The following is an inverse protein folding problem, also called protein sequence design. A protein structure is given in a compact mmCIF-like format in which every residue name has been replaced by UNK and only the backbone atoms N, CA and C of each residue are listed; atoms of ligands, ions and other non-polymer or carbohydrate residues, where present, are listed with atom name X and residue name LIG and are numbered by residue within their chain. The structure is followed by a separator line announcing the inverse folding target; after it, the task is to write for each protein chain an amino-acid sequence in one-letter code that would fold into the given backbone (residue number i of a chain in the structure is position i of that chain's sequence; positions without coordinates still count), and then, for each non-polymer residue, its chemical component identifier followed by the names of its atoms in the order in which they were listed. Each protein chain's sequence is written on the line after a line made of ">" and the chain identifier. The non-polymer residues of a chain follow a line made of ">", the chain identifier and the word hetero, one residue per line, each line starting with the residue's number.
data_IF_447443707126
#
_entry.id   IF_447443707126
#
_cell.length_a   1.000
_cell.length_b   1.000
_cell.length_c   1.000
_cell.angle_alpha   90.00
_cell.angle_beta   90.00
_cell.angle_gamma   90.00
#
_symmetry.space_group_name_H-M   'P 1'
#
loop_
_entity.id
_entity.type
_entity.pdbx_description
1 polymer ?
#
# COMPACT_ATOMS: atom_id res chain seq x y z
N UNK A 1 -8.66 -30.09 80.58
CA UNK A 1 -7.58 -29.63 80.03
C UNK A 1 -7.75 -29.16 78.54
N UNK A 2 -9.13 -30.17 77.64
CA UNK A 2 -9.20 -29.85 76.59
C UNK A 2 -10.34 -28.36 76.30
N UNK A 3 -11.05 -27.53 77.09
CA UNK A 3 -11.62 -26.06 77.16
C UNK A 3 -10.32 -25.20 76.67
N UNK A 4 -9.36 -25.00 77.62
CA UNK A 4 -8.20 -24.46 77.33
C UNK A 4 -7.35 -24.35 75.42
N UNK A 5 -7.80 -25.73 75.49
CA UNK A 5 -6.88 -25.69 73.82
C UNK A 5 -8.13 -24.95 72.80
N UNK A 6 -8.97 -25.15 73.14
CA UNK A 6 -10.18 -24.52 72.34
C UNK A 6 -9.92 -22.92 71.85
N UNK A 7 -10.01 -22.61 73.06
CA UNK A 7 -9.93 -21.18 73.41
C UNK A 7 -8.42 -20.50 72.77
N UNK A 8 -7.35 -20.91 72.80
CA UNK A 8 -6.30 -20.67 72.51
C UNK A 8 -5.95 -20.35 70.65
N UNK A 9 -6.74 -21.76 70.15
CA UNK A 9 -6.58 -22.35 68.48
C UNK A 9 -7.69 -21.23 67.71
N UNK A 10 -9.19 -20.88 68.91
CA UNK A 10 -9.82 -19.86 68.40
C UNK A 10 -9.68 -18.29 68.35
N UNK A 11 -8.65 -17.76 69.08
CA UNK A 11 -8.13 -16.80 69.23
C UNK A 11 -6.89 -16.65 68.29
N UNK A 12 -6.13 -17.86 68.14
CA UNK A 12 -5.17 -17.83 66.81
C UNK A 12 -5.67 -17.61 65.67
N UNK A 13 -6.97 -18.25 65.11
CA UNK A 13 -7.57 -18.20 64.22
C UNK A 13 -8.10 -16.66 63.81
N UNK A 14 -8.98 -16.09 64.91
CA UNK A 14 -9.41 -14.77 64.71
C UNK A 14 -8.60 -13.58 64.32
N UNK A 15 -6.76 -14.05 65.16
CA UNK A 15 -5.94 -12.75 64.71
C UNK A 15 -5.08 -13.30 63.08
N UNK A 16 -5.67 -14.07 62.08
CA UNK A 16 -5.16 -14.72 61.01
C UNK A 16 -5.64 -14.00 60.29
N UNK A 17 -7.53 -13.40 60.50
CA UNK A 17 -8.43 -12.71 59.29
C UNK A 17 -8.36 -11.13 59.41
N UNK A 18 -7.51 -11.09 60.09
CA UNK A 18 -7.95 -9.63 60.61
C UNK A 18 -6.53 -8.96 59.60
N UNK A 19 -6.12 -9.20 58.47
CA UNK A 19 -5.07 -8.75 58.07
C UNK A 19 -6.20 -7.12 57.08
N UNK A 20 -6.17 -6.46 57.35
CA UNK A 20 -6.80 -5.27 56.75
C UNK A 20 -5.60 -5.08 55.58
N UNK A 21 -6.28 -5.78 54.44
CA UNK A 21 -5.88 -5.40 53.11
C UNK A 21 -6.59 -4.08 52.73
N UNK A 22 -5.90 -2.78 53.35
CA UNK A 22 -6.12 -1.41 52.92
C UNK A 22 -5.68 -1.61 51.90
N UNK A 23 -6.61 -1.79 50.20
CA UNK A 23 -6.03 -1.58 49.19
C UNK A 23 -5.30 -0.12 49.13
N UNK A 24 -3.63 -0.57 48.01
CA UNK A 24 -3.30 0.80 47.97
C UNK A 24 -4.21 1.66 47.05
N UNK A 25 -3.78 3.01 47.14
CA UNK A 25 -4.49 4.16 46.23
C UNK A 25 -3.32 3.67 45.00
N UNK A 26 -4.16 3.71 43.64
CA UNK A 26 -3.57 3.89 42.58
C UNK A 26 -2.75 5.68 42.62
N UNK A 27 -1.46 5.35 42.24
CA UNK A 27 -1.04 6.88 42.23
C UNK A 27 -1.77 8.27 40.88
N UNK A 28 -1.77 9.43 41.28
CA UNK A 28 -3.05 10.04 40.10
C UNK A 28 -2.11 9.92 39.10
N UNK A 29 -0.92 10.20 38.98
CA UNK A 29 -0.07 10.06 37.43
C UNK A 29 -0.42 8.97 36.28
N UNK A 30 -0.93 7.90 37.07
CA UNK A 30 -1.04 6.65 36.59
C UNK A 30 -2.76 6.57 36.35
N UNK A 31 -3.54 7.10 37.13
CA UNK A 31 -5.13 7.82 36.61
C UNK A 31 -4.91 8.16 35.97
N UNK A 32 -4.10 9.67 35.51
CA UNK A 32 -3.97 10.63 34.65
C UNK A 32 -4.06 10.15 33.42
N UNK A 33 -2.49 9.41 32.97
CA UNK A 33 -2.43 8.71 32.21
C UNK A 33 -3.47 7.66 31.62
N UNK A 34 -4.21 7.16 32.43
CA UNK A 34 -5.40 6.33 31.82
C UNK A 34 -6.27 6.67 31.59
N UNK A 35 -7.17 7.67 31.77
CA UNK A 35 -8.29 8.66 31.58
C UNK A 35 -7.94 9.40 30.42
N UNK A 36 -7.00 9.82 30.23
CA UNK A 36 -6.35 10.72 28.97
C UNK A 36 -6.17 9.47 27.90
N UNK A 37 -5.71 8.40 28.03
CA UNK A 37 -5.73 7.32 26.74
C UNK A 37 -7.30 6.85 26.76
N UNK A 38 -7.96 6.53 27.51
CA UNK A 38 -9.48 6.57 27.07
C UNK A 38 -10.17 7.81 26.75
N UNK A 39 -10.16 8.49 26.81
CA UNK A 39 -10.95 9.68 25.84
C UNK A 39 -9.96 9.75 24.96
N UNK A 40 -8.70 9.34 23.97
CA UNK A 40 -8.53 9.69 23.39
C UNK A 40 -8.99 8.68 22.29
N UNK A 41 -8.90 6.83 22.92
CA UNK A 41 -9.33 5.91 22.59
C UNK A 41 -10.67 6.05 21.94
N UNK A 42 -11.86 7.09 22.72
CA UNK A 42 -13.57 7.38 22.45
C UNK A 42 -13.19 7.96 21.24
N UNK A 43 -12.83 8.87 21.15
CA UNK A 43 -12.45 9.88 20.11
C UNK A 43 -12.10 8.87 18.90
N UNK A 44 -10.89 8.39 18.40
CA UNK A 44 -10.58 7.85 17.70
C UNK A 44 -11.45 6.63 16.99
N UNK A 45 -11.90 6.02 18.35
CA UNK A 45 -13.49 4.69 18.13
C UNK A 45 -14.59 5.24 17.41
N UNK A 46 -14.89 6.67 17.75
CA UNK A 46 -16.26 7.52 16.86
C UNK A 46 -15.82 7.57 15.63
N UNK A 47 -14.37 8.00 15.22
CA UNK A 47 -14.43 8.01 13.83
C UNK A 47 -13.83 6.73 13.33
N UNK A 48 -12.80 6.00 13.81
CA UNK A 48 -13.59 4.66 12.94
C UNK A 48 -14.91 3.81 12.82
N UNK A 49 -15.85 4.05 13.81
CA UNK A 49 -17.61 3.74 13.58
C UNK A 49 -17.75 4.50 12.55
N UNK A 50 -17.32 5.79 11.95
CA UNK A 50 -17.91 6.32 11.06
C UNK A 50 -17.32 6.03 9.96
N UNK A 51 -15.90 5.55 9.95
CA UNK A 51 -15.14 4.73 8.30
C UNK A 51 -15.40 3.41 8.34
N UNK A 52 -15.83 2.39 9.22
CA UNK A 52 -15.93 1.41 9.23
C UNK A 52 -17.28 0.66 8.32
N UNK A 53 -17.02 -0.16 7.23
CA UNK A 53 -17.62 -0.21 6.39
C UNK A 53 -18.03 -2.14 6.43
N UNK A 54 -19.02 -2.61 5.86
CA UNK A 54 -19.91 -4.14 5.30
C UNK A 54 -19.00 -4.09 4.60
N UNK A 55 -18.51 -3.27 3.67
CA UNK A 55 -17.65 -4.08 2.60
C UNK A 55 -16.38 -4.15 2.70
N UNK A 56 -15.62 -3.92 3.57
CA UNK A 56 -14.60 -4.74 4.44
C UNK A 56 -14.23 -5.90 4.66
N UNK A 57 -15.86 -6.35 4.90
CA UNK A 57 -15.84 -7.91 5.67
C UNK A 57 -16.06 -9.08 4.46
N UNK A 58 -16.63 -8.16 3.16
CA UNK A 58 -17.08 -9.06 1.60
C UNK A 58 -15.64 -9.95 1.68
N UNK A 59 -16.16 -11.18 0.88
CA UNK A 59 -14.93 -12.38 0.96
C UNK A 59 -13.94 -12.02 -0.18
N UNK A 60 -14.74 -11.09 -1.36
CA UNK A 60 -13.45 -10.79 -2.15
C UNK A 60 -12.73 -10.07 -1.76
N UNK A 61 -13.14 -9.08 -1.21
CA UNK A 61 -12.12 -7.65 -0.34
C UNK A 61 -11.31 -8.35 0.50
N UNK A 62 -11.61 -9.11 1.01
CA UNK A 62 -10.67 -10.17 2.19
C UNK A 62 -9.85 -11.09 1.84
N UNK A 63 -10.46 -11.39 0.69
CA UNK A 63 -9.12 -12.37 -0.84
C UNK A 63 -8.46 -11.14 -1.18
N UNK A 64 -8.56 -10.20 -1.71
CA UNK A 64 -7.65 -9.27 -1.91
C UNK A 64 -6.65 -8.37 -1.16
N UNK A 65 -6.96 -8.47 0.41
CA UNK A 65 -6.33 -8.23 1.64
C UNK A 65 -5.59 -8.98 2.23
N UNK A 66 -5.33 -10.52 1.56
CA UNK A 66 -4.77 -11.55 1.75
C UNK A 66 -3.56 -11.66 1.02
N UNK A 67 -3.93 -11.62 -0.81
CA UNK A 67 -2.80 -11.11 -1.57
C UNK A 67 -2.07 -9.88 -0.91
N UNK A 68 -2.38 -8.90 -0.79
CA UNK A 68 -1.71 -7.58 -0.58
C UNK A 68 -0.74 -7.92 0.74
N UNK A 69 -1.29 -8.90 1.57
CA UNK A 69 -0.55 -9.42 2.40
C UNK A 69 0.68 -10.16 2.14
N UNK A 70 0.52 -11.32 1.41
CA UNK A 70 1.14 -12.09 0.97
C UNK A 70 2.38 -11.45 0.17
N UNK A 71 2.03 -10.49 -0.65
CA UNK A 71 3.14 -9.66 -1.61
C UNK A 71 4.16 -8.38 -0.32
N UNK A 72 3.20 -8.03 0.64
CA UNK A 72 3.95 -7.41 1.71
C UNK A 72 4.72 -7.79 2.69
N UNK A 73 4.58 -9.43 2.78
CA UNK A 73 5.54 -10.35 3.59
C UNK A 73 6.21 -11.00 2.60
N UNK A 74 6.31 -10.83 1.48
CA UNK A 74 7.02 -11.60 0.47
C UNK A 74 7.20 -13.06 0.76
N UNK A 75 5.91 -13.59 0.40
CA UNK A 75 5.60 -15.11 0.76
C UNK A 75 5.32 -15.69 -0.31
N UNK A 76 5.28 -16.58 -0.57
CA UNK A 76 4.55 -18.38 -1.28
C UNK A 76 4.82 -18.28 -2.72
N UNK A 77 3.77 -18.00 -3.17
CA UNK A 77 3.80 -17.74 -4.70
C UNK A 77 3.95 -16.50 -5.48
N UNK A 78 3.88 -15.18 -4.15
CA UNK A 78 3.98 -13.72 -4.62
C UNK A 78 4.95 -13.32 -3.91
N UNK A 79 5.99 -14.31 -3.72
CA UNK A 79 7.20 -14.13 -3.29
C UNK A 79 7.90 -12.81 -4.44
N UNK A 80 8.86 -11.89 -4.28
CA UNK A 80 9.31 -10.76 -5.26
C UNK A 80 8.53 -10.48 -6.53
N UNK A 81 7.41 -10.31 -6.28
CA UNK A 81 6.36 -9.54 -7.46
C UNK A 81 6.15 -8.72 -7.02
N UNK A 82 6.04 -7.97 -6.02
CA UNK A 82 5.57 -7.03 -5.32
C UNK A 82 5.68 -5.74 -6.27
N UNK A 83 7.15 -5.40 -6.69
CA UNK A 83 7.53 -4.11 -7.77
C UNK A 83 6.55 -4.66 -8.92
N UNK A 84 6.82 -6.09 -9.11
CA UNK A 84 5.95 -5.92 -10.39
C UNK A 84 4.59 -5.74 -10.83
N UNK A 85 4.04 -5.97 -9.62
CA UNK A 85 2.37 -6.08 -9.29
C UNK A 85 2.13 -4.45 -9.34
N UNK A 86 2.55 -3.91 -8.72
CA UNK A 86 2.45 -2.32 -8.60
C UNK A 86 3.09 -1.63 -9.98
N UNK A 87 4.49 -2.04 -10.32
CA UNK A 87 4.82 -1.58 -11.89
C UNK A 87 3.46 -1.79 -13.19
N UNK A 88 2.55 -3.01 -12.73
CA UNK A 88 2.00 -3.18 -13.87
C UNK A 88 0.71 -2.95 -13.88
N UNK A 89 0.15 -2.56 -12.13
CA UNK A 89 -1.15 -1.82 -11.52
C UNK A 89 -0.67 -0.29 -12.35
N UNK A 90 0.44 -0.04 -12.39
CA UNK A 90 0.42 1.56 -12.54
C UNK A 90 0.31 1.67 -14.09
N UNK A 91 0.70 0.99 -14.90
CA UNK A 91 1.02 1.05 -16.44
C UNK A 91 -0.56 0.86 -16.90
N UNK A 92 -1.09 0.02 -16.11
CA UNK A 92 -2.66 -0.19 -16.87
C UNK A 92 -3.30 1.10 -16.15
N UNK A 93 -3.42 1.19 -15.47
CA UNK A 93 -3.75 2.92 -14.83
C UNK A 93 -3.18 3.88 -15.77
N UNK A 94 -2.49 4.29 -16.19
CA UNK A 94 -1.65 5.16 -17.16
C UNK A 94 -2.12 5.34 -18.13
N UNK A 95 -2.57 3.92 -18.70
CA UNK A 95 -2.76 3.50 -19.96
C UNK A 95 -2.66 4.57 -21.12
N UNK A 96 -4.16 5.22 -20.66
CA UNK A 96 -4.40 6.57 -21.83
C UNK A 96 -3.21 7.75 -22.10
N UNK A 97 -2.37 7.64 -21.08
CA UNK A 97 -1.15 8.82 -21.05
C UNK A 97 0.07 8.14 -21.98
N UNK A 98 0.41 6.49 -22.08
CA UNK A 98 1.22 6.10 -22.43
C UNK A 98 0.96 6.30 -23.99
N UNK A 99 -0.46 5.61 -24.41
CA UNK A 99 -1.36 5.90 -26.09
C UNK A 99 -1.30 7.12 -26.47
N UNK A 100 -1.97 8.05 -25.79
CA UNK A 100 -1.09 9.59 -26.32
C UNK A 100 0.19 9.87 -26.58
N UNK A 101 1.01 9.66 -26.05
CA UNK A 101 2.68 9.77 -26.08
C UNK A 101 2.96 9.08 -27.27
N UNK A 102 2.88 7.88 -27.59
CA UNK A 102 2.84 7.42 -28.47
C UNK A 102 2.04 7.74 -30.01
N UNK A 103 1.17 7.87 -30.10
CA UNK A 103 0.09 8.37 -31.43
C UNK A 103 0.39 9.67 -31.47
N UNK A 104 0.96 10.81 -30.69
CA UNK A 104 1.71 12.00 -30.92
C UNK A 104 3.23 11.88 -31.28
N UNK A 105 4.04 10.85 -30.64
CA UNK A 105 5.04 10.58 -31.48
C UNK A 105 5.40 10.23 -32.91
N UNK A 106 3.77 8.88 -33.45
CA UNK A 106 4.14 8.49 -34.55
C UNK A 106 3.77 9.28 -35.38
N UNK A 107 2.58 10.31 -35.41
CA UNK A 107 2.39 11.54 -36.09
C UNK A 107 2.89 12.33 -36.41
N UNK A 108 3.99 13.04 -35.34
CA UNK A 108 4.11 14.23 -35.60
C UNK A 108 5.71 14.23 -35.25
N UNK A 109 6.58 14.38 -36.56
CA UNK A 109 7.65 13.78 -36.67
C UNK A 109 8.87 14.95 -36.99
N UNK A 110 8.86 16.31 -37.00
CA UNK A 110 9.12 17.43 -37.35
C UNK A 110 10.65 17.36 -36.32
N UNK A 111 11.58 17.91 -37.07
CA UNK A 111 12.97 18.38 -36.32
C UNK A 111 13.02 18.56 -34.97
N UNK A 112 11.78 19.31 -34.20
CA UNK A 112 11.69 20.33 -33.19
C UNK A 112 11.16 19.70 -32.55
N UNK A 113 9.76 18.31 -32.82
CA UNK A 113 9.10 18.20 -32.19
C UNK A 113 10.24 16.42 -31.73
N UNK A 114 10.96 15.75 -32.77
CA UNK A 114 11.93 14.89 -32.22
C UNK A 114 13.08 15.66 -31.02
N UNK A 115 13.60 16.42 -31.09
CA UNK A 115 14.32 17.28 -30.53
C UNK A 115 13.67 17.08 -28.51
N UNK A 116 12.42 17.71 -28.68
CA UNK A 116 11.59 17.77 -27.80
C UNK A 116 11.69 16.07 -27.52
N UNK A 117 11.23 15.29 -27.98
CA UNK A 117 10.82 13.66 -27.15
C UNK A 117 12.65 12.94 -27.04
N UNK A 118 13.41 13.27 -27.65
CA UNK A 118 15.00 13.20 -27.15
C UNK A 118 15.55 14.02 -25.81
N UNK A 119 15.03 15.00 -25.84
CA UNK A 119 15.09 15.75 -24.79
C UNK A 119 14.72 14.91 -23.27
N UNK A 120 13.40 14.76 -23.76
CA UNK A 120 12.43 13.85 -22.48
C UNK A 120 13.13 12.63 -22.39
N UNK A 121 13.62 11.81 -23.04
CA UNK A 121 14.47 10.33 -23.10
C UNK A 121 15.68 10.73 -22.40
N UNK A 122 16.19 11.27 -22.74
CA UNK A 122 17.83 11.48 -22.12
C UNK A 122 17.35 11.90 -20.75
N UNK A 123 16.29 13.03 -20.77
CA UNK A 123 16.36 13.01 -18.88
C UNK A 123 15.68 11.90 -18.07
N UNK A 124 15.18 11.14 -18.25
CA UNK A 124 14.80 9.79 -18.34
C UNK A 124 16.25 8.79 -17.88
N UNK A 125 16.44 8.85 -18.74
CA UNK A 125 17.65 8.63 -19.29
C UNK A 125 18.70 8.53 -17.89
N UNK A 126 19.50 9.90 -17.70
CA UNK A 126 20.36 10.30 -16.89
C UNK A 126 19.57 10.36 -15.08
N UNK A 127 18.27 10.10 -14.83
CA UNK A 127 17.30 9.54 -13.77
C UNK A 127 17.51 7.86 -13.61
N UNK A 128 17.08 7.63 -14.57
CA UNK A 128 16.71 5.61 -14.67
C UNK A 128 17.45 4.89 -14.93
N UNK A 129 19.07 5.06 -15.91
CA UNK A 129 19.93 4.71 -16.58
C UNK A 129 20.75 4.20 -15.53
N UNK A 130 21.32 4.50 -14.03
CA UNK A 130 22.13 3.93 -12.89
C UNK A 130 21.16 2.29 -12.42
N UNK A 131 20.31 2.33 -11.97
CA UNK A 131 19.30 1.54 -11.79
C UNK A 131 19.18 0.04 -12.50
N UNK A 132 19.84 0.41 -13.66
CA UNK A 132 20.03 -0.75 -14.91
C UNK A 132 21.46 -1.63 -14.50
N UNK A 133 22.32 -1.20 -14.36
CA UNK A 133 23.60 -1.89 -14.15
C UNK A 133 23.94 -2.78 -12.56
N UNK A 134 22.29 -2.89 -12.24
CA UNK A 134 22.53 -3.61 -10.56
C UNK A 134 21.60 -5.01 -11.07
N UNK A 135 22.53 -5.62 -12.08
CA UNK A 135 22.13 -6.98 -12.06
C UNK A 135 22.63 -7.97 -10.69
N UNK A 136 22.56 -7.08 -9.94
CA UNK A 136 23.12 -8.05 -8.53
C UNK A 136 22.11 -8.58 -8.17
N UNK A 137 20.82 -9.90 -8.83
CA UNK A 137 19.71 -10.12 -8.26
C UNK A 137 20.24 -11.22 -6.76
N UNK A 138 21.28 -11.27 -6.51
CA UNK A 138 22.15 -12.34 -5.38
C UNK A 138 21.68 -12.27 -4.06
N UNK A 139 21.74 -10.86 -3.64
CA UNK A 139 22.22 -10.76 -2.55
C UNK A 139 21.15 -9.29 -1.97
N UNK A 140 19.62 -9.84 -1.09
CA UNK A 140 19.02 -8.90 -0.39
C UNK A 140 19.22 -8.18 0.64
N UNK A 141 20.22 -7.91 1.05
CA UNK A 141 20.67 -6.87 2.22
C UNK A 141 21.54 -5.62 1.62
N UNK A 142 22.26 -5.82 0.94
CA UNK A 142 23.39 -4.48 -0.29
C UNK A 142 22.14 -3.55 -0.91
N UNK A 143 20.71 -3.99 -1.21
CA UNK A 143 19.96 -2.97 -1.83
C UNK A 143 19.62 -1.83 -0.68
N UNK A 144 19.45 -2.59 0.31
CA UNK A 144 19.03 -1.11 1.35
C UNK A 144 19.62 -0.26 1.82
N UNK A 145 21.20 -0.21 1.33
CA UNK A 145 22.23 0.72 1.35
C UNK A 145 22.54 1.36 0.14
N UNK A 146 22.19 0.87 -1.00
CA UNK A 146 21.91 2.13 -1.87
C UNK A 146 20.69 2.70 -2.10
N UNK A 147 19.82 3.16 -1.76
CA UNK A 147 18.46 3.40 -1.67
C UNK A 147 18.68 4.82 -1.06
N UNK A 148 19.55 5.65 -1.06
CA UNK A 148 20.17 6.83 -0.65
C UNK A 148 20.43 7.39 -2.40
N UNK A 149 18.77 8.50 -2.52
CA UNK A 149 18.98 9.68 -3.01
C UNK A 149 19.88 9.78 -4.93
N UNK A 150 18.91 9.59 -5.73
CA UNK A 150 18.18 9.97 -6.98
C UNK A 150 17.26 10.54 -7.15
N UNK A 151 17.14 11.77 -5.63
CA UNK A 151 15.92 12.16 -5.04
C UNK A 151 15.88 13.29 -6.44
N UNK A 152 15.11 12.95 -7.62
CA UNK A 152 14.46 13.85 -8.71
C UNK A 152 13.08 14.01 -7.89
N UNK A 153 12.17 15.04 -7.70
CA UNK A 153 11.26 15.38 -7.69
C UNK A 153 10.32 15.79 -8.81
N UNK A 154 8.84 14.86 -9.06
CA UNK A 154 8.28 15.18 -9.75
C UNK A 154 7.71 16.41 -10.11
N UNK A 155 7.81 17.78 -9.57
CA UNK A 155 7.76 19.06 -9.56
C UNK A 155 8.85 19.57 -10.57
N UNK A 156 9.86 18.46 -10.46
CA UNK A 156 11.38 19.34 -11.21
C UNK A 156 11.28 18.78 -12.71
N UNK A 157 10.53 17.93 -12.75
CA UNK A 157 10.65 17.14 -14.71
C UNK A 157 9.48 18.22 -15.12
N UNK A 158 8.02 18.03 -14.66
CA UNK A 158 7.40 19.02 -15.10
C UNK A 158 7.79 20.21 -15.43
N UNK A 159 8.37 21.24 -14.13
CA UNK A 159 9.26 22.40 -14.69
C UNK A 159 10.32 22.16 -16.11
N UNK A 160 10.98 21.26 -15.97
CA UNK A 160 12.20 21.30 -17.16
C UNK A 160 10.99 21.00 -18.74
N UNK A 161 10.09 20.05 -18.41
CA UNK A 161 9.86 19.66 -19.94
C UNK A 161 8.93 21.09 -20.31
N UNK A 162 8.14 21.36 -18.99
CA UNK A 162 7.39 23.15 -19.50
C UNK A 162 8.55 24.11 -20.31
N UNK A 163 10.02 24.27 -19.68
CA UNK A 163 10.88 24.85 -19.96
C UNK A 163 11.07 24.93 -21.30
N UNK A 164 11.26 23.40 -21.60
CA UNK A 164 11.87 22.74 -23.06
C UNK A 164 10.40 23.02 -23.83
N UNK A 165 9.11 22.97 -23.63
CA UNK A 165 8.38 23.02 -24.00
C UNK A 165 8.17 24.73 -25.12
N UNK A 166 8.18 25.91 -23.47
CA UNK A 166 8.22 26.82 -24.78
C UNK A 166 9.13 27.65 -25.37
N UNK A 167 10.29 26.70 -25.31
CA UNK A 167 11.16 27.27 -26.70
C UNK A 167 10.95 26.39 -27.45
N UNK A 168 10.76 25.50 -27.61
CA UNK A 168 10.67 24.50 -28.76
C UNK A 168 9.05 24.74 -29.72
N UNK A 169 8.06 25.53 -28.78
CA UNK A 169 6.51 25.58 -29.75
C UNK A 169 6.69 26.60 -30.43
N UNK A 170 6.82 27.99 -30.02
CA UNK A 170 7.08 29.09 -30.84
C UNK A 170 7.70 29.02 -32.60
N UNK A 171 8.66 27.31 -32.52
CA UNK A 171 9.31 27.15 -33.41
C UNK A 171 8.17 26.11 -35.11
N UNK A 172 7.21 26.04 -34.26
CA UNK A 172 6.33 24.62 -34.57
C UNK A 172 5.80 25.71 -35.43
N UNK A 173 5.38 24.84 -36.75
CA UNK A 173 4.82 26.38 -37.71
C UNK A 173 3.43 25.66 -37.82
N UNK A 174 2.81 24.86 -37.15
CA UNK A 174 1.26 24.37 -37.82
C UNK A 174 0.41 24.88 -36.62
N UNK A 175 -0.22 25.04 -36.19
CA UNK A 175 -1.21 24.99 -34.74
C UNK A 175 -1.27 23.81 -34.27
N UNK A 176 -2.11 22.43 -34.40
CA UNK A 176 -2.10 20.87 -34.93
C UNK A 176 -0.81 20.25 -34.45
N UNK A 177 0.52 21.01 -34.60
CA UNK A 177 1.88 20.61 -34.09
C UNK A 177 2.16 21.00 -32.55
N UNK A 178 1.65 22.25 -32.74
CA UNK A 178 1.98 22.84 -31.25
C UNK A 178 0.90 22.53 -30.29
N UNK A 179 -0.45 22.36 -30.29
CA UNK A 179 -0.95 21.27 -30.05
C UNK A 179 -0.89 19.91 -29.15
N UNK A 180 -0.30 19.16 -30.14
CA UNK A 180 0.47 18.08 -29.91
C UNK A 180 1.32 17.75 -29.19
N UNK A 181 2.15 19.01 -29.23
CA UNK A 181 3.31 19.01 -27.81
C UNK A 181 2.78 19.34 -26.62
N UNK A 182 1.91 20.35 -26.28
CA UNK A 182 1.13 20.67 -25.20
C UNK A 182 0.52 19.05 -24.94
N UNK A 183 -0.78 18.60 -25.45
CA UNK A 183 -1.13 17.23 -25.12
C UNK A 183 0.14 16.11 -24.71
N UNK A 184 0.71 16.15 -25.57
CA UNK A 184 2.23 14.94 -24.81
C UNK A 184 2.65 15.69 -23.77
N UNK A 185 3.08 16.79 -23.36
CA UNK A 185 3.84 17.16 -22.74
C UNK A 185 2.67 17.01 -21.13
N UNK A 186 1.59 17.47 -21.42
CA UNK A 186 0.23 16.81 -20.28
C UNK A 186 0.03 15.21 -19.74
N UNK A 187 0.68 14.64 -20.64
CA UNK A 187 0.47 13.46 -20.82
C UNK A 187 1.71 12.84 -20.13
N UNK A 188 3.00 13.44 -19.99
CA UNK A 188 4.18 13.21 -19.34
C UNK A 188 4.16 13.83 -18.17
N UNK A 189 3.18 15.01 -17.42
CA UNK A 189 2.99 15.19 -16.17
C UNK A 189 2.11 14.44 -15.36
N UNK A 190 0.85 13.67 -16.29
CA UNK A 190 0.35 12.68 -15.49
C UNK A 190 1.05 11.50 -15.51
N UNK A 191 1.56 11.06 -15.97
CA UNK A 191 2.76 10.19 -15.44
C UNK A 191 3.60 10.32 -14.52
N UNK A 192 3.86 11.59 -14.26
CA UNK A 192 4.68 12.44 -13.16
C UNK A 192 3.95 12.10 -11.71
N UNK A 193 2.71 12.23 -11.90
CA UNK A 193 1.72 12.24 -10.54
C UNK A 193 2.00 11.02 -9.58
N UNK A 194 2.16 9.90 -10.46
CA UNK A 194 2.15 7.96 -9.25
C UNK A 194 3.70 7.84 -8.78
N UNK A 195 4.59 8.47 -7.89
CA UNK A 195 5.94 8.03 -7.14
C UNK A 195 6.55 7.86 -8.35
N UNK A 196 7.11 8.21 -9.52
CA UNK A 196 8.18 8.57 -10.53
C UNK A 196 8.61 7.13 -10.81
N UNK A 197 7.06 5.84 -10.79
CA UNK A 197 7.55 4.88 -11.66
C UNK A 197 6.45 4.74 -12.35
N UNK A 198 5.63 5.86 -13.37
CA UNK A 198 4.80 6.14 -14.63
C UNK A 198 6.12 6.49 -15.44
N UNK A 199 6.76 7.55 -14.86
CA UNK A 199 7.90 8.02 -15.65
C UNK A 199 9.11 7.50 -15.54
N UNK A 200 9.20 6.12 -15.03
CA UNK A 200 10.52 5.19 -14.98
C UNK A 200 9.80 3.65 -15.83
N UNK A 201 8.65 3.83 -16.00
CA UNK A 201 7.63 2.48 -16.92
C UNK A 201 8.08 3.35 -18.39
N UNK A 202 7.93 4.46 -18.48
CA UNK A 202 8.00 5.41 -19.44
C UNK A 202 9.43 4.73 -20.31
N UNK A 203 10.49 5.35 -19.71
CA UNK A 203 11.40 4.96 -19.95
C UNK A 203 11.67 3.00 -20.45
N UNK A 204 11.62 2.38 -19.41
CA UNK A 204 11.74 1.23 -19.37
C UNK A 204 11.10 0.38 -21.16
N UNK A 205 9.86 1.34 -21.03
CA UNK A 205 9.21 0.96 -22.58
C UNK A 205 10.00 1.50 -23.66
N UNK A 206 10.37 2.39 -23.66
CA UNK A 206 11.15 3.08 -24.48
C UNK A 206 12.66 2.30 -24.56
N UNK A 207 13.52 1.88 -23.91
CA UNK A 207 14.65 1.22 -23.53
C UNK A 207 14.29 0.19 -24.69
N UNK A 208 12.99 -0.86 -24.38
CA UNK A 208 12.91 -2.06 -24.68
C UNK A 208 12.69 -2.03 -25.93
N UNK A 209 12.47 -1.27 -26.57
CA UNK A 209 11.92 -1.03 -27.95
C UNK A 209 10.40 -1.59 -28.16
N UNK A 210 9.73 -1.19 -26.96
CA UNK A 210 8.32 -1.53 -27.05
C UNK A 210 7.38 -0.37 -27.73
N UNK A 211 7.35 -0.43 -28.71
CA UNK A 211 6.89 0.83 -29.65
C UNK A 211 5.02 0.75 -29.48
N UNK A 212 4.80 -0.50 -29.21
CA UNK A 212 3.05 -0.86 -29.19
C UNK A 212 2.92 -0.80 -28.06
N UNK A 213 2.06 0.24 -27.21
CA UNK A 213 1.74 0.57 -26.39
C UNK A 213 0.54 -0.12 -25.90
N UNK A 214 -0.21 -1.34 -27.09
CA UNK A 214 -1.68 -1.83 -27.26
C UNK A 214 -1.10 -2.77 -26.59
N UNK A 215 -0.15 -3.23 -26.14
CA UNK A 215 -0.29 -4.43 -24.74
C UNK A 215 -1.08 -3.94 -23.87
N UNK A 216 -0.39 -2.77 -23.42
CA UNK A 216 -1.39 -1.97 -22.05
C UNK A 216 -2.64 -2.22 -22.08
N UNK A 217 -3.47 -1.98 -23.55
CA UNK A 217 -4.46 -1.92 -23.51
C UNK A 217 -5.13 -3.71 -23.50
N UNK A 218 -4.54 -4.33 -24.31
CA UNK A 218 -5.29 -6.07 -24.23
C UNK A 218 -5.00 -6.45 -22.65
N UNK A 219 -3.95 -5.94 -21.42
CA UNK A 219 -4.05 -6.18 -20.13
C UNK A 219 -5.53 -5.30 -19.40
N UNK A 220 -5.35 -4.10 -19.74
CA UNK A 220 -6.71 -3.65 -19.40
C UNK A 220 -7.97 -3.91 -19.99
N UNK A 221 -8.18 -4.42 -20.88
CA UNK A 221 -9.02 -5.08 -21.43
C UNK A 221 -9.85 -6.62 -20.57
N UNK A 222 -8.63 -7.03 -20.26
CA UNK A 222 -8.51 -8.44 -19.53
C UNK A 222 -9.39 -8.42 -18.33
N UNK A 223 -8.42 -6.87 -17.40
CA UNK A 223 -8.55 -6.58 -16.13
C UNK A 223 -10.28 -5.90 -16.39
N UNK A 224 -10.42 -5.83 -17.17
CA UNK A 224 -12.25 -4.99 -17.48
C UNK A 224 -12.75 -5.99 -17.08
N UNK A 225 -12.77 -7.29 -18.24
CA UNK A 225 -13.51 -8.67 -18.52
C UNK A 225 -13.19 -9.54 -16.79
N UNK A 226 -12.62 -9.60 -16.04
CA UNK A 226 -12.32 -9.99 -15.17
C UNK A 226 -13.13 -9.67 -13.99
N UNK A 227 -13.68 -8.33 -14.06
CA UNK A 227 -14.34 -8.15 -12.69
C UNK A 227 -15.59 -8.36 -12.18
N UNK A 228 -16.00 -8.94 -13.42
CA UNK A 228 -17.28 -9.82 -12.77
C UNK A 228 -17.21 -11.38 -12.97
N UNK A 229 -16.16 -11.92 -12.41
CA UNK A 229 -15.50 -13.04 -12.57
C UNK A 229 -15.48 -13.62 -11.11
N UNK A 230 -15.78 -14.69 -10.99
CA UNK A 230 -14.66 -15.05 -9.17
C UNK A 230 -13.10 -15.03 -9.44
N UNK A 231 -12.60 -14.33 -9.02
CA UNK A 231 -11.05 -14.14 -9.12
C UNK A 231 -10.48 -15.02 -8.18
N UNK A 232 -11.40 -15.44 -7.26
CA UNK A 232 -10.44 -16.84 -6.61
C UNK A 232 -10.37 -18.18 -7.27
N UNK A 233 -10.90 -18.54 -7.87
CA UNK A 233 -10.64 -19.20 -9.41
C UNK A 233 -9.66 -18.43 -10.34
N UNK A 234 -8.48 -19.69 -10.41
CA UNK A 234 -6.99 -19.06 -11.43
C UNK A 234 -7.49 -19.37 -12.70
N UNK A 235 -8.34 -20.13 -13.32
CA UNK A 235 -8.96 -20.77 -14.53
C UNK A 235 -9.12 -19.76 -15.62
N UNK A 236 -9.81 -18.47 -14.97
CA UNK A 236 -9.99 -17.85 -16.17
C UNK A 236 -8.84 -17.08 -16.37
N UNK A 237 -8.32 -16.52 -15.38
CA UNK A 237 -6.50 -16.15 -15.46
C UNK A 237 -5.44 -16.64 -16.20
N UNK A 238 -5.43 -17.98 -16.18
CA UNK A 238 -4.73 -19.07 -16.65
C UNK A 238 -5.38 -18.65 -18.13
N UNK A 239 -6.34 -19.01 -18.37
CA UNK A 239 -6.83 -18.96 -19.94
C UNK A 239 -6.32 -17.85 -20.48
N UNK A 240 -6.63 -16.84 -20.27
CA UNK A 240 -6.42 -15.99 -20.92
C UNK A 240 -4.59 -15.38 -20.71
N UNK A 241 -4.22 -15.75 -19.63
CA UNK A 241 -2.55 -15.54 -19.96
C UNK A 241 -1.75 -16.49 -21.07
N UNK A 242 -2.48 -18.19 -21.07
CA UNK A 242 -2.00 -18.61 -22.00
C UNK A 242 -2.60 -18.15 -23.29
N UNK A 243 -3.47 -17.79 -23.42
CA UNK A 243 -4.29 -17.08 -25.41
C UNK A 243 -3.23 -15.90 -25.69
N UNK A 244 -2.53 -15.46 -24.52
CA UNK A 244 -1.91 -14.00 -25.02
C UNK A 244 -0.62 -14.38 -24.42
N UNK A 245 0.33 -15.11 -24.17
CA UNK A 245 1.32 -15.03 -24.04
C UNK A 245 2.46 -14.07 -24.23
N UNK A 246 2.65 -14.16 -24.98
CA UNK A 246 3.84 -13.15 -25.85
C UNK A 246 3.55 -11.74 -24.76
N UNK A 247 1.98 -11.57 -25.02
CA UNK A 247 1.81 -10.17 -24.44
C UNK A 247 2.96 -9.72 -23.23
N UNK A 248 2.81 -11.39 -22.16
CA UNK A 248 2.66 -11.00 -21.12
C UNK A 248 4.25 -11.33 -20.70
N UNK A 249 4.81 -11.92 -22.00
CA UNK A 249 6.53 -12.51 -21.76
C UNK A 249 7.30 -10.36 -22.06
N UNK A 250 6.29 -9.83 -22.86
CA UNK A 250 6.50 -8.63 -23.62
C UNK A 250 6.91 -7.85 -22.10
N UNK A 251 6.03 -7.56 -21.31
CA UNK A 251 5.59 -6.73 -20.42
C UNK A 251 6.20 -7.28 -19.26
N UNK A 252 6.53 -8.23 -18.86
CA UNK A 252 7.18 -9.30 -18.24
C UNK A 252 8.74 -8.30 -17.60
N UNK A 253 9.17 -8.37 -18.53
CA UNK A 253 10.75 -7.88 -18.92
C UNK A 253 10.54 -6.34 -17.93
N UNK A 254 9.79 -5.57 -18.97
CA UNK A 254 9.72 -4.18 -18.59
C UNK A 254 9.21 -4.50 -17.10
N UNK A 255 8.58 -5.07 -16.62
CA UNK A 255 7.48 -4.88 -15.17
C UNK A 255 8.96 -5.28 -14.03
N UNK A 256 9.75 -5.86 -14.74
CA UNK A 256 10.76 -6.55 -13.81
C UNK A 256 10.61 -7.44 -13.24
N UNK A 257 9.73 -8.60 -13.89
CA UNK A 257 9.17 -10.06 -13.07
C UNK A 257 10.47 -11.08 -13.18
N UNK A 258 11.32 -11.49 -12.74
CA UNK A 258 12.15 -12.33 -12.48
C UNK A 258 12.22 -13.44 -13.33
N UNK A 259 13.36 -13.98 -14.26
CA UNK A 259 13.65 -14.84 -15.02
C UNK A 259 13.06 -16.30 -14.72
N UNK A 260 13.49 -16.22 -13.41
CA UNK A 260 12.72 -17.60 -12.70
C UNK A 260 11.45 -17.43 -12.65
N UNK A 261 10.88 -17.04 -12.54
CA UNK A 261 9.42 -16.57 -12.49
C UNK A 261 8.22 -16.02 -13.73
N UNK A 262 9.17 -16.19 -14.70
CA UNK A 262 8.49 -15.58 -16.30
C UNK A 262 7.47 -17.06 -16.65
N UNK A 263 6.54 -17.22 -15.87
CA UNK A 263 5.67 -18.55 -16.31
C UNK A 263 4.13 -17.99 -15.97
N UNK A 264 3.11 -19.14 -17.15
CA UNK A 264 1.69 -18.93 -17.31
C UNK A 264 1.05 -18.44 -15.72
N UNK A 265 1.40 -19.23 -14.65
CA UNK A 265 0.67 -18.84 -13.50
C UNK A 265 1.06 -17.62 -12.47
N UNK A 266 2.25 -17.37 -12.88
CA UNK A 266 2.87 -15.89 -11.99
C UNK A 266 1.87 -14.74 -12.94
N UNK A 267 2.12 -14.73 -13.74
CA UNK A 267 1.68 -13.95 -14.70
C UNK A 267 0.02 -13.52 -14.51
N UNK A 268 -0.71 -14.94 -14.72
CA UNK A 268 -2.03 -14.68 -13.92
C UNK A 268 -2.87 -14.51 -12.75
N UNK A 269 -1.82 -14.75 -11.71
CA UNK A 269 -1.38 -14.17 -10.01
C UNK A 269 -1.43 -12.37 -10.24
N UNK A 270 -0.52 -11.92 -11.16
CA UNK A 270 -0.26 -10.53 -11.43
C UNK A 270 -1.78 -10.02 -12.11
N UNK A 271 -2.19 -11.02 -13.25
CA UNK A 271 -3.32 -10.39 -13.72
C UNK A 271 -4.31 -10.42 -12.72
N UNK A 272 -5.14 -11.44 -11.78
CA UNK A 272 -5.44 -11.53 -10.56
C UNK A 272 -5.59 -10.22 -9.48
N UNK A 273 -4.40 -9.99 -8.78
CA UNK A 273 -4.27 -8.70 -8.64
C UNK A 273 -4.53 -7.66 -8.76
N UNK A 274 -4.40 -7.44 -10.65
CA UNK A 274 -4.70 -6.32 -11.01
C UNK A 274 -6.04 -6.16 -11.31
N UNK A 275 -6.93 -7.18 -11.38
CA UNK A 275 -8.49 -7.65 -11.41
C UNK A 275 -8.77 -6.98 -10.13
N UNK A 276 -8.35 -7.59 -9.01
CA UNK A 276 -8.94 -7.31 -7.36
C UNK A 276 -8.55 -5.90 -7.18
N UNK A 277 -7.16 -5.37 -7.26
CA UNK A 277 -6.54 -4.21 -6.84
C UNK A 277 -7.70 -2.95 -8.18
N UNK A 278 -8.05 -3.37 -9.09
CA UNK A 278 -9.36 -2.03 -9.69
C UNK A 278 -10.46 -2.55 -9.22
N UNK A 279 -11.36 -3.43 -9.16
CA UNK A 279 -12.69 -3.80 -8.55
C UNK A 279 -12.93 -2.98 -7.13
N UNK A 280 -11.36 -3.53 -6.23
CA UNK A 280 -11.63 -2.86 -5.21
C UNK A 280 -11.07 -1.39 -4.68
N UNK A 281 -10.62 -0.09 -5.82
CA UNK A 281 -9.66 0.58 -5.83
C UNK A 281 -10.63 1.46 -4.51
N UNK A 282 -11.62 2.14 -4.56
CA UNK A 282 -12.38 2.71 -3.37
C UNK A 282 -12.47 2.02 -2.21
N UNK A 283 -13.43 0.64 -2.33
CA UNK A 283 -13.26 0.38 -0.80
C UNK A 283 -11.66 -0.11 -0.20
N UNK A 284 -10.39 0.04 -0.65
CA UNK A 284 -9.38 0.33 -0.09
C UNK A 284 -9.09 1.36 0.27
N UNK A 285 -9.72 2.21 -0.77
CA UNK A 285 -8.78 3.80 0.05
C UNK A 285 -9.68 3.98 1.27
N UNK A 286 -10.70 3.79 1.56
CA UNK A 286 -11.53 4.30 2.96
C UNK A 286 -11.07 2.94 3.74
N UNK A 287 -10.54 1.74 3.57
CA UNK A 287 -9.64 0.72 4.25
C UNK A 287 -8.54 1.08 4.84
N UNK A 288 -8.26 2.06 3.98
CA UNK A 288 -6.47 2.01 4.51
C UNK A 288 -7.00 3.79 5.51
N UNK A 289 -7.64 4.46 5.01
CA UNK A 289 -8.14 5.29 6.49
C UNK A 289 -8.40 4.73 7.67
N UNK A 290 -9.39 3.67 7.52
CA UNK A 290 -9.38 3.14 8.46
C UNK A 290 -8.38 2.51 9.53
N UNK A 291 -7.33 2.01 8.51
CA UNK A 291 -6.28 1.30 9.54
C UNK A 291 -5.49 2.28 9.87
N UNK A 292 -5.67 4.10 9.27
CA UNK A 292 -4.70 4.90 9.92
C UNK A 292 -5.48 5.48 11.15
N UNK A 293 -6.34 5.32 11.36
CA UNK A 293 -7.11 5.64 12.63
C UNK A 293 -6.85 4.49 13.98
N UNK A 294 -6.96 3.07 13.51
CA UNK A 294 -6.72 2.00 14.62
C UNK A 294 -5.44 1.95 14.86
N UNK A 295 -4.01 2.08 13.97
CA UNK A 295 -2.80 2.69 13.82
C UNK A 295 -2.33 3.16 15.68
N UNK A 296 -3.29 4.60 16.09
CA UNK A 296 -2.89 5.36 16.97
C UNK A 296 -3.86 4.80 17.85
N UNK A 297 -4.92 4.11 17.57
CA UNK A 297 -5.92 3.73 18.55
C UNK A 297 -5.59 2.69 19.28
N UNK A 298 -4.27 1.56 18.99
CA UNK A 298 -3.93 0.36 19.38
C UNK A 298 -2.80 0.75 20.33
N UNK A 299 -2.12 2.17 20.36
CA UNK A 299 -1.33 2.53 21.11
C UNK A 299 -2.00 3.00 22.75
N UNK A 300 -3.39 3.71 22.45
CA UNK A 300 -4.15 3.84 23.60
C UNK A 300 -4.74 2.55 24.51
N UNK A 301 -4.97 1.61 23.32
CA UNK A 301 -5.65 0.24 23.45
C UNK A 301 -4.60 -0.44 24.77
N UNK A 302 -2.82 -0.04 24.37
CA UNK A 302 -2.11 -1.01 24.99
C UNK A 302 -1.83 0.12 26.35
N UNK A 303 -2.13 0.99 26.22
CA UNK A 303 -1.97 2.00 27.99
C UNK A 303 -2.81 1.45 28.95
N UNK A 304 -3.82 1.68 28.25
CA UNK A 304 -5.45 0.77 28.86
C UNK A 304 -5.08 -0.24 29.77
N UNK A 305 -4.97 -1.08 28.64
CA UNK A 305 -4.78 -2.54 29.25
C UNK A 305 -3.40 -2.54 30.37
N UNK A 306 -2.44 -2.01 29.92
CA UNK A 306 -0.75 -2.21 30.75
C UNK A 306 -1.48 -1.90 32.08
N UNK A 307 -2.15 -0.65 32.62
CA UNK A 307 -2.63 0.31 33.37
C UNK A 307 -3.54 -0.69 34.44
N UNK A 308 -4.32 -0.97 33.76
CA UNK A 308 -5.31 -2.31 34.34
C UNK A 308 -4.62 -3.57 34.76
N UNK A 309 -3.89 -4.19 34.08
CA UNK A 309 -3.29 -4.99 34.44
C UNK A 309 -1.99 -4.74 35.81
N UNK A 310 -1.78 -3.64 35.49
CA UNK A 310 -0.70 -3.19 37.13
C UNK A 310 -1.25 -3.49 38.22
N UNK A 311 -2.46 -2.45 37.71
CA UNK A 311 -3.32 -2.58 39.10
C UNK A 311 -5.20 -2.96 39.02
N UNK A 312 -4.43 -4.57 40.35
CA UNK A 312 -5.40 -5.42 40.74
C UNK A 312 -6.67 -4.78 41.59
N UNK A 313 -7.87 -5.50 41.28
CA UNK A 313 -8.42 -4.96 42.27
C UNK A 313 -8.78 -5.46 43.60
N UNK A 314 -8.31 -6.58 43.27
CA UNK A 314 -7.59 -7.07 44.78
C UNK A 314 -6.78 -6.73 45.73
N UNK A 315 -6.03 -5.93 45.51
CA UNK A 315 -4.65 -5.03 45.78
C UNK A 315 -5.05 -3.14 45.62
N UNK A 316 -6.12 -2.91 45.17
CA UNK A 316 -6.30 -1.94 44.40
C UNK A 316 -7.33 -1.05 44.48
N UNK A 317 -7.41 0.10 45.31
CA UNK A 317 -8.82 1.08 44.87
C UNK A 317 -9.03 1.46 43.39
N UNK A 318 -9.89 0.59 42.60
CA UNK A 318 -10.34 1.13 41.00
C UNK A 318 -10.85 2.29 41.20
N UNK A 319 -10.89 3.37 40.15
CA UNK A 319 -11.55 4.22 39.96
C UNK A 319 -12.63 3.70 38.87
N UNK A 320 -13.49 3.95 38.88
CA UNK A 320 -14.71 3.87 37.92
C UNK A 320 -14.70 3.41 36.86
N UNK A 321 -13.52 4.25 35.95
CA UNK A 321 -13.21 4.29 34.51
C UNK A 321 -12.36 3.40 34.27
N UNK A 322 -11.63 2.59 35.33
CA UNK A 322 -10.65 1.07 35.21
C UNK A 322 -12.30 0.15 34.85
N UNK A 323 -12.89 0.65 35.04
CA UNK A 323 -14.11 -0.77 34.47
C UNK A 323 -14.58 -0.31 33.31
N UNK A 324 -15.14 0.81 32.86
CA UNK A 324 -15.43 0.49 31.86
C UNK A 324 -14.96 0.05 30.25
N UNK A 325 -16.05 -0.20 29.81
CA UNK A 325 -15.37 -1.15 28.27
C UNK A 325 -14.72 -0.02 27.32
N UNK A 326 -13.75 -0.43 26.80
CA UNK A 326 -12.81 -0.06 25.84
C UNK A 326 -13.12 0.60 24.60
N UNK A 327 -13.75 1.89 24.44
CA UNK A 327 -14.12 1.98 22.97
C UNK A 327 -13.52 1.53 21.92
N UNK A 328 -14.36 1.06 20.77
CA UNK A 328 -13.86 0.82 19.26
C UNK A 328 -13.11 -0.87 19.49
N UNK A 329 -13.13 -1.77 20.55
CA UNK A 329 -12.60 -2.96 20.39
C UNK A 329 -13.25 -4.14 19.72
N UNK A 330 -13.94 -3.52 19.19
CA UNK A 330 -14.57 -4.76 18.23
C UNK A 330 -14.07 -5.06 17.16
N UNK A 331 -13.92 -3.18 16.70
CA UNK A 331 -13.48 -2.76 15.44
C UNK A 331 -12.12 -2.97 15.05
N UNK A 332 -11.39 -2.32 16.28
CA UNK A 332 -10.21 -2.91 16.16
C UNK A 332 -9.72 -4.63 16.13
N UNK A 333 -10.48 -5.28 16.62
CA UNK A 333 -10.32 -6.72 16.73
C UNK A 333 -10.51 -7.61 15.13
N UNK A 334 -11.56 -7.07 14.60
CA UNK A 334 -11.68 -7.54 12.69
C UNK A 334 -10.91 -7.01 12.35
N UNK A 335 -9.93 -6.03 12.17
CA UNK A 335 -8.60 -5.43 11.70
C UNK A 335 -7.45 -5.32 12.02
N UNK A 336 -7.19 -5.82 13.59
CA UNK A 336 -5.94 -5.69 13.94
C UNK A 336 -4.91 -6.14 12.79
N UNK A 337 -4.82 -7.51 13.07
CA UNK A 337 -3.91 -8.29 11.88
C UNK A 337 -3.49 -7.15 10.49
N UNK A 338 -4.10 -6.65 10.32
CA UNK A 338 -3.77 -5.63 9.07
C UNK A 338 -3.25 -3.82 9.33
N UNK A 339 -3.19 -4.06 10.86
CA UNK A 339 -2.21 -2.39 10.98
C UNK A 339 -0.58 -2.50 11.22
N UNK A 340 -0.14 -3.59 10.92
CA UNK A 340 1.33 -3.66 11.21
C UNK A 340 1.69 -4.94 9.07
N UNK A 341 0.52 -4.57 8.28
CA UNK A 341 0.79 -4.79 6.81
C UNK A 341 0.44 -3.21 5.97
N UNK A 342 -0.23 -2.37 6.36
CA UNK A 342 -0.95 -1.38 5.92
C UNK A 342 -1.17 -0.32 6.66
#
# INVERSE_FOLDING_TARGET
>A
MLKKIVSFLNQDISTLTQNNSQKEDISENSINIHNQALSEAKILASIAKTIDNPNFQQSDFKFYLQIKSLFARNKESYQGLETSAELLRLAVKAQSNFLKIEQTELRYRSTKQQEYYEFVLNFLGEKFGDDDNNNDLENNQIVAKKRQENKYSPEEFKQQIRTKLEEIKPTIKTEQGREALEDYTESLEGLAEEKDIGLKLLYLFKKFNLTDFSVLRVISDMVTYLQDKNMQNMKAMQDLVVKNEDVFIKLGRIIGVPKTKETPDTYARLLQYLALSKKHEQTREQFIKLIQVLKPWQGFYRTITDIREQYSANQYNLPEEFTQEIPGLSIYENYQQYINIF
#
